data_IF_130425539439
#
_entry.id   IF_130425539439
#
_cell.length_a   1.000
_cell.length_b   1.000
_cell.length_c   1.000
_cell.angle_alpha   90.00
_cell.angle_beta   90.00
_cell.angle_gamma   90.00
#
_symmetry.space_group_name_H-M   'P 1'
#
loop_
_entity.id
_entity.type
_entity.pdbx_description
1 polymer ?
#
# COMPACT_ATOMS: atom_id res chain seq x y z
N UNK A 1 -8.71 -5.54 7.21
CA UNK A 1 -7.29 -4.44 7.14
C UNK A 1 -7.21 -3.98 8.20
N UNK A 2 -6.48 -3.27 9.06
CA UNK A 2 -6.12 -2.82 9.90
C UNK A 2 -5.69 -1.84 10.15
N UNK A 3 -5.97 -0.51 10.16
CA UNK A 3 -4.97 0.97 9.77
C UNK A 3 -5.82 2.31 10.52
N UNK A 4 -5.09 3.08 10.49
CA UNK A 4 -5.63 4.63 11.37
C UNK A 4 -6.67 5.29 11.24
N UNK A 5 -7.09 4.68 9.52
CA UNK A 5 -8.22 5.43 8.73
C UNK A 5 -9.41 4.65 9.06
N UNK A 6 -9.46 3.88 9.92
CA UNK A 6 -10.75 2.46 10.30
C UNK A 6 -11.16 3.49 11.87
N UNK A 7 -12.37 3.55 11.77
CA UNK A 7 -12.89 3.49 12.94
C UNK A 7 -12.75 2.92 14.20
N UNK A 8 -12.46 3.25 15.58
CA UNK A 8 -11.94 2.38 16.83
C UNK A 8 -12.95 1.14 16.72
N UNK A 9 -14.11 0.78 16.83
CA UNK A 9 -15.07 0.32 16.87
C UNK A 9 -14.59 -0.68 15.78
N UNK A 10 -14.61 -0.74 14.53
CA UNK A 10 -13.81 -1.38 13.39
C UNK A 10 -12.79 -2.23 13.92
N UNK A 11 -11.73 -1.38 14.21
CA UNK A 11 -10.69 -1.72 14.51
C UNK A 11 -11.00 -3.12 16.12
N UNK A 12 -11.26 -2.83 16.92
CA UNK A 12 -11.52 -3.34 18.13
C UNK A 12 -12.34 -4.51 17.10
N UNK A 13 -13.55 -4.63 16.70
CA UNK A 13 -14.03 -5.37 15.81
C UNK A 13 -12.60 -6.40 15.26
N UNK A 14 -12.21 -6.04 14.65
CA UNK A 14 -10.56 -6.73 14.01
C UNK A 14 -10.13 -7.65 14.55
N UNK A 15 -10.30 -7.25 16.16
CA UNK A 15 -8.86 -8.04 16.90
C UNK A 15 -9.58 -8.70 17.53
N UNK A 16 -11.45 -8.77 17.97
CA UNK A 16 -12.14 -10.01 18.33
C UNK A 16 -11.83 -10.94 17.52
N UNK A 17 -12.39 -10.45 16.07
CA UNK A 17 -12.40 -11.59 15.44
C UNK A 17 -10.99 -12.63 15.39
N UNK A 18 -9.99 -11.59 14.98
CA UNK A 18 -8.22 -12.68 15.06
C UNK A 18 -8.40 -12.84 16.04
N UNK A 19 -8.88 -13.31 17.39
CA UNK A 19 -8.91 -13.79 18.58
C UNK A 19 -9.81 -15.22 18.73
N UNK A 20 -11.24 -14.96 18.53
CA UNK A 20 -12.60 -15.15 18.21
C UNK A 20 -12.66 -16.16 16.94
N UNK A 21 -12.62 -15.96 16.12
CA UNK A 21 -13.57 -16.28 14.48
C UNK A 21 -11.83 -16.91 13.83
N UNK A 22 -12.10 -18.87 13.90
CA UNK A 22 -11.70 -19.61 13.15
C UNK A 22 -11.25 -19.17 11.61
N UNK A 23 -12.06 -18.19 10.88
CA UNK A 23 -11.86 -17.95 9.61
C UNK A 23 -10.97 -16.53 9.40
N UNK A 24 -10.71 -16.16 10.58
CA UNK A 24 -9.81 -14.98 10.99
C UNK A 24 -8.28 -14.85 10.48
N UNK A 25 -7.93 -15.70 9.85
CA UNK A 25 -6.46 -15.81 10.43
C UNK A 25 -5.08 -15.08 9.55
N UNK A 26 -5.55 -14.03 8.95
CA UNK A 26 -4.63 -12.93 8.61
C UNK A 26 -5.27 -11.67 8.89
N UNK A 27 -4.62 -10.93 9.47
CA UNK A 27 -4.82 -9.16 9.65
C UNK A 27 -3.28 -8.47 8.79
N UNK A 28 -3.93 -8.15 7.54
CA UNK A 28 -2.91 -7.03 7.33
C UNK A 28 -3.21 -5.61 7.78
N UNK A 29 -1.68 -5.17 8.76
CA UNK A 29 -1.56 -4.25 9.42
C UNK A 29 -0.26 -3.36 9.01
N UNK A 30 -0.61 -1.56 9.08
CA UNK A 30 0.36 -1.02 9.13
C UNK A 30 1.42 -0.76 10.22
N UNK A 31 2.66 -0.72 10.26
CA UNK A 31 3.53 -0.86 10.75
C UNK A 31 3.10 0.07 12.68
N UNK A 32 2.33 1.35 12.31
CA UNK A 32 1.73 2.17 13.35
C UNK A 32 1.12 1.28 14.37
N UNK A 33 0.13 0.61 13.74
CA UNK A 33 -0.63 -0.12 14.38
C UNK A 33 -0.23 -1.51 14.95
N UNK A 34 0.67 -2.21 13.81
CA UNK A 34 1.62 -3.18 14.60
C UNK A 34 2.14 -3.19 15.93
N UNK A 35 2.29 -2.23 16.01
CA UNK A 35 2.88 -2.00 17.69
C UNK A 35 1.59 -1.96 18.92
N UNK A 36 0.48 -2.00 18.88
CA UNK A 36 -0.55 -1.75 19.55
C UNK A 36 -1.27 -3.25 19.59
N UNK A 37 -1.03 -4.24 18.83
CA UNK A 37 -1.62 -5.65 18.38
C UNK A 37 -1.29 -5.94 19.59
N UNK A 38 -2.27 -6.65 20.05
CA UNK A 38 -2.37 -7.35 21.64
C UNK A 38 -2.75 -8.83 21.72
N UNK A 39 -2.64 -9.37 20.57
CA UNK A 39 -3.51 -10.71 19.83
C UNK A 39 -2.71 -11.84 20.66
N UNK A 40 -3.11 -12.53 21.73
CA UNK A 40 -2.41 -13.50 21.86
C UNK A 40 -2.09 -15.14 21.17
N UNK A 41 -3.10 -15.18 20.31
CA UNK A 41 -3.18 -16.14 18.99
C UNK A 41 -2.11 -16.08 18.52
N UNK A 42 -1.69 -15.11 18.33
CA UNK A 42 -1.01 -14.50 16.96
C UNK A 42 0.57 -15.69 17.06
N UNK A 43 0.30 -16.83 16.00
CA UNK A 43 1.57 -17.23 15.91
C UNK A 43 2.18 -17.28 15.09
N UNK A 44 2.10 -16.45 14.01
CA UNK A 44 3.21 -15.35 12.82
C UNK A 44 2.98 -14.51 12.67
N UNK A 45 4.08 -13.53 12.29
CA UNK A 45 3.96 -12.22 11.29
C UNK A 45 5.04 -12.34 10.31
N UNK A 46 4.61 -11.17 9.27
CA UNK A 46 5.19 -11.27 8.14
C UNK A 46 5.31 -10.12 8.05
N UNK A 47 6.45 -9.38 8.50
CA UNK A 47 6.76 -7.92 7.36
C UNK A 47 7.13 -7.72 6.07
N UNK A 48 5.92 -6.92 5.77
CA UNK A 48 6.36 -6.97 3.87
C UNK A 48 7.24 -5.45 3.99
N UNK A 49 7.93 -6.02 3.79
CA UNK A 49 9.25 -4.93 3.37
C UNK A 49 10.35 -4.92 4.66
N UNK A 50 11.08 -3.71 4.81
CA UNK A 50 12.54 -3.65 5.53
C UNK A 50 12.02 -1.93 6.42
N UNK A 51 11.67 -2.18 7.51
CA UNK A 51 11.74 -0.89 8.26
C UNK A 51 12.82 0.24 8.54
N UNK A 52 12.32 1.35 8.96
CA UNK A 52 13.54 2.50 8.39
C UNK A 52 14.42 2.44 8.98
N UNK A 53 14.33 1.24 10.35
CA UNK A 53 15.54 1.21 11.51
C UNK A 53 15.49 -0.32 11.93
N UNK A 54 16.21 -0.96 12.68
CA UNK A 54 16.63 -2.34 13.31
C UNK A 54 15.77 -2.35 14.48
N UNK A 55 15.48 -0.79 15.02
CA UNK A 55 14.65 -1.39 15.96
C UNK A 55 13.04 -1.26 16.09
N UNK A 56 12.87 -0.59 14.78
CA UNK A 56 11.31 -0.91 14.70
C UNK A 56 11.53 -2.62 14.25
N UNK A 57 12.20 -2.91 13.41
CA UNK A 57 11.69 -4.27 12.90
C UNK A 57 11.56 -5.47 14.05
N UNK A 58 12.86 -4.88 15.28
CA UNK A 58 13.00 -5.85 16.66
C UNK A 58 11.54 -5.64 17.14
N UNK A 59 10.98 -4.68 17.33
CA UNK A 59 9.79 -4.07 18.18
C UNK A 59 8.82 -5.12 17.20
N UNK A 60 8.85 -5.00 16.17
CA UNK A 60 7.60 -5.49 15.67
C UNK A 60 7.60 -7.08 15.74
N UNK A 61 8.66 -7.53 15.68
CA UNK A 61 9.15 -9.11 15.71
C UNK A 61 8.55 -9.77 17.23
N UNK A 62 9.07 -8.28 18.30
CA UNK A 62 8.69 -9.26 19.90
C UNK A 62 7.49 -9.44 20.32
N UNK A 63 6.48 -9.20 19.32
CA UNK A 63 5.21 -9.31 19.96
C UNK A 63 4.55 -10.99 19.66
N UNK A 64 5.45 -11.68 19.23
CA UNK A 64 4.80 -13.24 19.96
C UNK A 64 5.64 -13.98 20.76
N UNK A 65 4.97 -14.35 21.68
CA UNK A 65 5.04 -15.58 22.50
C UNK A 65 5.83 -16.47 21.67
N UNK A 66 6.97 -16.89 22.69
CA UNK A 66 8.45 -17.37 22.09
C UNK A 66 8.69 -18.79 21.79
N UNK A 67 7.69 -19.05 21.37
CA UNK A 67 7.43 -20.69 20.79
C UNK A 67 7.88 -20.91 19.32
N UNK A 68 6.84 -20.22 18.16
CA UNK A 68 7.67 -20.36 16.76
C UNK A 68 8.40 -19.24 16.06
N UNK A 69 9.32 -20.00 15.79
CA UNK A 69 10.38 -19.00 14.87
C UNK A 69 9.96 -18.50 13.81
N UNK A 70 10.12 -17.25 13.61
CA UNK A 70 9.33 -16.18 12.73
C UNK A 70 10.35 -16.42 11.16
N UNK A 71 9.69 -17.01 10.22
CA UNK A 71 10.21 -16.12 9.04
C UNK A 71 9.98 -15.46 8.21
N UNK A 72 11.19 -14.45 8.32
CA UNK A 72 11.03 -13.44 7.58
C UNK A 72 12.12 -13.26 6.49
N UNK A 73 10.67 -14.01 5.21
CA UNK A 73 11.01 -13.47 3.87
C UNK A 73 11.38 -12.13 3.21
N UNK A 74 12.38 -11.48 3.36
CA UNK A 74 12.20 -10.01 3.36
C UNK A 74 12.45 -10.52 1.72
N UNK A 75 11.74 -10.34 0.84
CA UNK A 75 12.07 -9.89 -0.70
C UNK A 75 12.06 -8.72 -0.93
N UNK A 76 13.29 -8.44 -1.30
CA UNK A 76 14.40 -6.81 -1.30
C UNK A 76 13.57 -6.19 -2.72
N UNK A 77 12.19 -6.51 -2.83
CA UNK A 77 11.38 -5.87 -4.29
C UNK A 77 11.16 -4.21 -3.81
N UNK A 78 12.55 -3.48 -5.01
CA UNK A 78 12.66 -2.38 -5.06
C UNK A 78 11.08 -1.62 -5.69
N UNK A 79 10.37 -1.50 -4.40
CA UNK A 79 8.93 -0.88 -4.59
C UNK A 79 8.27 0.48 -4.08
N UNK A 80 9.51 1.27 -4.15
CA UNK A 80 8.77 2.47 -3.67
C UNK A 80 8.92 3.80 -4.92
N UNK A 81 8.17 3.66 -5.88
CA UNK A 81 8.51 4.77 -6.90
C UNK A 81 6.92 5.67 -6.84
N UNK A 82 7.10 6.18 -5.34
CA UNK A 82 6.21 7.55 -5.24
C UNK A 82 5.99 8.81 -6.17
N UNK A 83 4.72 8.92 -6.40
CA UNK A 83 5.00 9.82 -7.14
C UNK A 83 5.91 11.14 -6.77
N UNK A 84 6.61 11.39 -7.99
CA UNK A 84 7.80 12.59 -8.09
C UNK A 84 7.14 13.73 -7.69
N UNK A 85 6.82 14.45 -6.27
CA UNK A 85 7.51 15.81 -5.55
C UNK A 85 9.10 15.58 -5.84
N UNK A 86 9.45 16.91 -6.42
CA UNK A 86 10.78 17.56 -7.24
C UNK A 86 11.65 17.85 -6.15
N UNK A 87 11.16 17.26 -4.74
CA UNK A 87 12.22 17.78 -3.49
C UNK A 87 13.19 16.12 -3.85
N UNK A 88 14.67 16.77 -3.99
CA UNK A 88 15.76 15.49 -3.93
C UNK A 88 15.96 15.86 -2.34
N UNK A 89 14.85 14.66 -2.03
CA UNK A 89 15.34 14.20 -0.28
C UNK A 89 16.96 13.34 -0.38
N UNK A 90 17.58 14.27 0.38
CA UNK A 90 18.92 13.31 0.19
C UNK A 90 18.47 12.48 0.78
N UNK A 91 18.89 11.34 0.04
CA UNK A 91 19.02 9.38 0.67
C UNK A 91 19.80 9.54 1.80
N UNK A 92 19.24 9.06 2.97
CA UNK A 92 19.52 9.16 4.15
C UNK A 92 20.06 7.84 4.35
N UNK A 93 21.57 8.17 4.54
CA UNK A 93 22.22 6.99 4.49
C UNK A 93 21.50 5.44 5.48
N UNK A 94 22.04 4.09 4.54
CA UNK A 94 21.66 3.01 5.39
C UNK A 94 22.36 2.97 6.38
N UNK A 95 21.24 2.66 7.76
CA UNK A 95 21.55 2.59 9.13
C UNK A 95 22.91 1.67 8.99
N UNK A 96 23.99 1.62 9.94
CA UNK A 96 24.88 0.56 10.13
C UNK A 96 24.59 -1.05 10.51
N UNK A 97 23.63 -1.08 11.45
CA UNK A 97 23.01 -2.09 12.03
C UNK A 97 22.28 -3.02 10.83
N UNK A 98 21.16 -1.90 10.38
CA UNK A 98 20.46 -2.88 9.37
C UNK A 98 21.36 -3.03 7.79
N UNK A 99 22.14 -2.81 7.83
CA UNK A 99 23.63 -3.01 6.61
C UNK A 99 23.77 -4.35 7.15
N UNK A 100 24.04 -4.77 8.38
CA UNK A 100 24.91 -5.87 8.77
C UNK A 100 23.84 -6.93 8.45
N UNK A 101 22.65 -6.63 9.16
CA UNK A 101 21.59 -7.54 8.95
C UNK A 101 20.98 -8.17 7.64
N UNK A 102 21.03 -7.09 6.37
CA UNK A 102 20.83 -7.15 5.26
C UNK A 102 21.75 -7.98 4.35
N UNK A 103 23.32 -8.03 5.18
CA UNK A 103 24.00 -8.64 4.28
C UNK A 103 24.38 -10.11 4.41
N UNK A 104 23.58 -10.82 5.11
CA UNK A 104 23.23 -12.07 4.93
C UNK A 104 24.66 -12.72 5.15
N UNK A 105 25.81 -12.39 6.17
CA UNK A 105 27.10 -12.55 6.02
C UNK A 105 27.03 -13.30 7.54
N UNK A 106 26.45 -13.12 8.72
CA UNK A 106 26.65 -13.55 9.86
C UNK A 106 25.48 -13.92 10.15
N UNK A 107 24.85 -14.68 11.53
CA UNK A 107 24.17 -15.08 12.12
C UNK A 107 22.99 -14.41 12.04
N UNK A 108 21.92 -14.65 12.02
CA UNK A 108 20.58 -13.23 12.64
C UNK A 108 21.07 -13.20 13.66
N UNK A 109 20.66 -14.37 14.48
CA UNK A 109 20.64 -13.68 16.09
C UNK A 109 21.74 -13.55 16.74
N UNK A 110 23.49 -13.92 16.35
CA UNK A 110 24.40 -13.15 16.76
C UNK A 110 24.75 -11.56 16.74
N UNK A 111 24.19 -11.62 15.00
CA UNK A 111 24.69 -9.62 14.97
C UNK A 111 23.30 -9.06 15.63
N UNK A 112 21.97 -9.44 16.11
CA UNK A 112 21.37 -8.96 16.90
C UNK A 112 21.63 -8.58 18.31
N UNK A 113 22.14 -10.22 18.64
CA UNK A 113 22.82 -9.76 20.20
C UNK A 113 23.88 -9.37 20.61
N UNK A 114 25.05 -9.24 19.45
CA UNK A 114 25.90 -8.02 19.20
C UNK A 114 25.21 -6.42 19.13
N UNK A 115 24.15 -6.48 18.16
CA UNK A 115 24.02 -4.80 18.03
C UNK A 115 23.29 -4.05 19.05
N UNK A 116 21.88 -5.38 20.29
CA UNK A 116 21.75 -5.12 21.67
C UNK A 116 22.33 -5.01 22.81
N UNK A 117 23.71 -6.03 22.42
CA UNK A 117 24.58 -6.06 23.50
C UNK A 117 24.42 -6.96 24.53
N UNK A 118 23.09 -8.22 24.35
CA UNK A 118 22.32 -8.77 25.26
C UNK A 118 23.52 -10.01 25.88
N UNK A 119 22.80 -10.04 27.36
CA UNK A 119 23.93 -11.27 27.72
C UNK A 119 23.76 -12.42 27.83
N UNK A 120 24.31 -13.54 27.82
CA UNK A 120 26.08 -13.20 28.06
C UNK A 120 26.45 -13.31 26.90
N UNK A 121 27.31 -12.19 26.84
CA UNK A 121 27.83 -12.02 25.33
C UNK A 121 29.02 -12.85 24.88
N UNK A 122 29.40 -14.24 26.21
CA UNK A 122 30.57 -14.61 25.49
C UNK A 122 29.24 -16.13 24.45
N UNK A 123 28.28 -16.45 24.64
CA UNK A 123 27.25 -17.09 23.98
C UNK A 123 26.37 -16.63 23.18
N UNK A 124 25.98 -15.79 23.54
CA UNK A 124 24.53 -14.83 22.83
C UNK A 124 25.59 -14.28 21.60
N UNK A 125 26.62 -13.98 21.21
CA UNK A 125 27.40 -13.41 20.04
C UNK A 125 27.61 -14.90 18.98
N UNK A 126 27.42 -15.97 19.63
CA UNK A 126 27.95 -17.14 18.71
C UNK A 126 27.23 -17.01 17.77
N UNK A 127 27.44 -17.66 16.67
CA UNK A 127 26.11 -18.36 15.69
C UNK A 127 25.21 -19.19 16.33
N UNK A 128 23.84 -19.59 15.14
CA UNK A 128 22.87 -20.44 16.18
C UNK A 128 23.64 -22.18 16.97
N UNK A 129 24.12 -22.98 16.11
CA UNK A 129 24.73 -23.68 16.39
C UNK A 129 25.74 -23.93 17.69
N UNK A 130 26.77 -23.31 17.05
CA UNK A 130 27.45 -22.85 18.44
C UNK A 130 27.11 -22.63 19.37
N UNK A 131 25.98 -21.48 19.52
CA UNK A 131 25.16 -21.29 20.82
C UNK A 131 24.63 -22.36 21.26
N UNK A 132 24.09 -23.29 20.73
CA UNK A 132 23.68 -24.56 20.98
C UNK A 132 22.05 -24.06 21.17
N UNK A 133 21.75 -23.24 20.31
CA UNK A 133 19.98 -22.53 20.03
C UNK A 133 19.49 -23.66 19.39
N UNK A 134 18.11 -24.12 20.17
CA UNK A 134 17.10 -25.17 19.60
C UNK A 134 16.48 -24.89 18.26
N UNK A 135 16.79 -23.63 17.75
CA UNK A 135 16.52 -23.00 16.94
C UNK A 135 17.32 -22.32 15.87
N UNK A 136 17.92 -22.53 15.10
CA UNK A 136 18.75 -22.23 14.02
C UNK A 136 17.83 -20.94 13.28
N UNK A 137 18.58 -19.54 13.61
CA UNK A 137 18.12 -18.88 12.05
C UNK A 137 18.01 -19.45 10.60
N UNK A 138 17.56 -19.07 9.98
CA UNK A 138 17.41 -19.62 8.29
C UNK A 138 19.26 -19.45 7.65
N UNK A 139 20.04 -18.66 7.91
CA UNK A 139 21.13 -18.48 7.41
C UNK A 139 22.04 -19.83 8.36
N UNK A 140 21.68 -19.58 9.69
CA UNK A 140 22.49 -21.43 9.98
C UNK A 140 21.61 -22.55 9.31
N UNK A 141 20.81 -22.51 9.73
CA UNK A 141 19.88 -23.97 9.14
C UNK A 141 20.40 -23.63 7.32
N UNK A 142 20.66 -23.26 6.63
CA UNK A 142 20.88 -23.30 5.45
C UNK A 142 22.71 -23.65 4.92
N UNK A 143 23.27 -22.78 5.63
CA UNK A 143 24.98 -23.32 6.31
C UNK A 143 25.06 -24.33 6.70
N UNK A 144 24.57 -25.09 7.38
CA UNK A 144 24.50 -26.56 7.78
C UNK A 144 23.86 -27.28 7.53
N UNK A 145 22.65 -27.05 6.15
CA UNK A 145 21.80 -28.02 5.70
C UNK A 145 20.82 -28.60 6.38
N UNK A 146 20.44 -27.83 7.29
CA UNK A 146 19.00 -28.05 8.27
C UNK A 146 18.03 -27.96 7.73
N UNK A 147 17.29 -29.09 7.45
CA UNK A 147 15.49 -28.59 6.99
C UNK A 147 15.00 -28.12 8.03
N UNK A 148 14.59 -27.01 8.49
CA UNK A 148 13.19 -26.56 9.59
C UNK A 148 11.96 -27.28 9.35
N UNK A 149 11.47 -27.90 9.44
CA UNK A 149 9.65 -28.07 9.31
C UNK A 149 9.08 -28.14 10.37
N UNK A 150 8.37 -27.23 10.29
CA UNK A 150 7.32 -27.32 11.40
C UNK A 150 6.25 -27.82 11.06
N UNK A 151 5.67 -28.33 12.08
CA UNK A 151 4.53 -29.07 11.88
C UNK A 151 3.09 -27.90 11.69
N UNK A 152 2.23 -27.97 10.52
CA UNK A 152 1.12 -26.97 10.71
C UNK A 152 -0.06 -27.26 11.91
N UNK A 153 -0.13 -26.14 12.58
CA UNK A 153 -1.13 -26.48 13.70
C UNK A 153 -2.21 -27.00 13.39
N UNK A 154 -2.78 -27.99 14.20
CA UNK A 154 -3.44 -28.93 13.94
C UNK A 154 -5.31 -27.79 13.74
N UNK A 155 -5.50 -27.93 12.73
CA UNK A 155 -6.95 -27.34 11.74
C UNK A 155 -7.84 -28.12 13.13
N UNK A 156 -9.05 -27.09 13.02
CA UNK A 156 -10.13 -27.35 13.73
C UNK A 156 -10.78 -28.78 13.15
N UNK A 157 -11.36 -29.54 13.90
CA UNK A 157 -11.76 -30.93 13.31
C UNK A 157 -12.98 -30.50 12.52
N UNK A 158 -13.06 -30.61 11.35
CA UNK A 158 -14.34 -30.90 10.14
C UNK A 158 -14.02 -29.47 9.28
N UNK A 159 -12.73 -28.65 9.70
CA UNK A 159 -12.52 -27.59 8.78
C UNK A 159 -11.57 -27.62 7.74
N UNK A 160 -12.33 -27.77 6.49
CA UNK A 160 -11.22 -28.16 5.60
C UNK A 160 -11.33 -26.56 5.03
N UNK A 161 -9.72 -26.33 5.15
CA UNK A 161 -9.97 -24.42 4.55
C UNK A 161 -9.37 -25.04 3.09
N UNK A 162 -10.30 -23.82 2.74
CA UNK A 162 -10.54 -23.26 1.39
C UNK A 162 -9.04 -23.77 0.69
N UNK A 163 -8.97 -24.32 -0.56
CA UNK A 163 -7.85 -24.36 -1.32
C UNK A 163 -7.25 -23.39 -1.61
N UNK A 164 -6.08 -22.11 -1.12
CA UNK A 164 -5.85 -20.98 -1.40
C UNK A 164 -5.66 -21.00 -3.10
N UNK A 165 -6.75 -20.09 -3.42
CA UNK A 165 -6.45 -20.55 -4.89
C UNK A 165 -4.93 -19.78 -5.19
N UNK A 166 -4.05 -20.34 -5.92
CA UNK A 166 -3.25 -19.65 -6.43
C UNK A 166 -3.56 -18.89 -8.23
N UNK A 167 -3.43 -17.57 -7.30
CA UNK A 167 -3.37 -16.87 -9.24
C UNK A 167 -3.07 -17.59 -10.56
N UNK A 168 -4.03 -17.59 -11.28
CA UNK A 168 -3.56 -18.81 -12.77
C UNK A 168 -2.15 -18.12 -12.91
N UNK A 169 -1.30 -19.66 -12.77
CA UNK A 169 0.63 -19.16 -13.54
C UNK A 169 0.27 -18.82 -14.53
N UNK A 170 1.00 -17.82 -15.00
CA UNK A 170 0.63 -16.77 -15.73
C UNK A 170 1.17 -17.81 -17.32
N UNK A 171 0.09 -18.36 -18.03
CA UNK A 171 0.52 -19.14 -18.91
C UNK A 171 1.47 -18.82 -19.96
N UNK A 172 2.95 -20.01 -20.96
CA UNK A 172 3.58 -19.17 -21.82
C UNK A 172 3.10 -18.23 -23.00
N UNK A 173 1.80 -17.90 -22.63
CA UNK A 173 1.25 -17.31 -24.01
C UNK A 173 1.53 -15.44 -23.62
N UNK A 174 2.65 -15.49 -22.38
CA UNK A 174 3.11 -14.48 -21.93
C UNK A 174 4.16 -13.65 -23.44
N UNK A 175 4.67 -14.53 -24.15
CA UNK A 175 5.53 -14.68 -24.79
C UNK A 175 5.48 -13.65 -26.32
N UNK A 176 4.19 -13.94 -26.56
CA UNK A 176 3.45 -13.44 -27.61
C UNK A 176 3.06 -11.80 -27.74
N UNK A 177 2.12 -11.89 -26.54
CA UNK A 177 1.69 -10.40 -26.11
C UNK A 177 2.98 -9.43 -26.14
N UNK A 178 4.19 -9.81 -25.27
CA UNK A 178 5.11 -8.77 -25.40
C UNK A 178 5.47 -7.85 -26.69
N UNK A 179 5.18 -8.50 -27.78
CA UNK A 179 5.12 -7.21 -28.78
C UNK A 179 4.44 -6.89 -29.10
N UNK A 180 2.99 -6.47 -28.12
CA UNK A 180 1.60 -6.09 -28.05
C UNK A 180 2.08 -4.82 -26.61
N UNK A 181 3.10 -4.05 -26.34
CA UNK A 181 2.80 -3.48 -25.25
C UNK A 181 3.66 -2.03 -25.99
N UNK A 182 2.62 -0.73 -25.74
CA UNK A 182 3.29 0.23 -25.51
C UNK A 182 4.69 0.11 -25.09
N UNK A 183 5.79 0.83 -26.00
CA UNK A 183 7.05 1.40 -25.16
C UNK A 183 6.83 2.75 -24.40
N UNK A 184 7.45 2.59 -23.27
CA UNK A 184 7.76 3.53 -22.20
C UNK A 184 7.54 4.78 -22.47
N UNK A 185 7.56 5.61 -23.40
CA UNK A 185 7.03 6.58 -23.86
C UNK A 185 5.86 7.22 -24.22
N UNK A 186 5.17 6.07 -25.12
CA UNK A 186 4.00 6.05 -25.66
C UNK A 186 3.35 5.87 -24.56
N UNK A 187 3.12 5.06 -23.75
CA UNK A 187 2.55 4.41 -22.18
C UNK A 187 2.29 5.40 -21.81
N UNK A 188 3.69 6.45 -20.99
CA UNK A 188 3.34 7.67 -20.26
C UNK A 188 2.46 8.60 -21.29
N UNK A 189 3.01 8.83 -22.92
CA UNK A 189 2.05 9.82 -23.43
C UNK A 189 0.36 9.27 -23.05
N UNK A 190 -0.12 8.06 -23.43
CA UNK A 190 -1.37 7.71 -23.23
C UNK A 190 -2.02 8.07 -21.82
N UNK A 191 -0.99 7.73 -21.58
CA UNK A 191 -1.15 7.81 -19.59
C UNK A 191 -1.62 9.37 -19.07
N UNK A 192 -1.18 10.05 -19.63
CA UNK A 192 -1.25 11.81 -19.73
C UNK A 192 -2.77 12.44 -20.11
N UNK A 193 -2.80 11.99 -21.45
CA UNK A 193 -3.93 11.93 -22.44
C UNK A 193 -5.41 11.84 -21.58
N UNK A 194 -5.21 10.10 -20.82
CA UNK A 194 -5.97 9.97 -19.76
C UNK A 194 -6.64 10.25 -18.38
N UNK A 195 -5.26 10.98 -18.20
CA UNK A 195 -5.59 11.94 -17.04
C UNK A 195 -6.70 12.98 -17.33
N UNK A 196 -5.77 13.53 -18.49
CA UNK A 196 -6.69 14.65 -18.89
C UNK A 196 -8.10 14.66 -18.77
N UNK A 197 -8.23 13.36 -19.76
CA UNK A 197 -9.75 13.22 -20.01
C UNK A 197 -10.51 12.92 -18.54
N UNK A 198 -9.74 12.55 -17.64
CA UNK A 198 -10.42 12.22 -16.69
C UNK A 198 -10.63 13.64 -15.66
N UNK A 199 -10.19 14.54 -16.26
CA UNK A 199 -10.22 16.19 -15.74
C UNK A 199 -11.61 16.83 -16.36
N UNK A 200 -11.57 16.49 -17.34
CA UNK A 200 -12.86 16.67 -18.09
C UNK A 200 -14.18 16.12 -17.67
N UNK A 201 -13.74 15.00 -17.71
CA UNK A 201 -15.41 14.08 -17.08
C UNK A 201 -15.55 14.44 -15.09
N UNK A 202 -14.48 15.00 -14.32
CA UNK A 202 -14.35 15.77 -13.19
C UNK A 202 -15.20 16.98 -13.24
N UNK A 203 -14.95 18.01 -14.46
CA UNK A 203 -15.80 19.30 -14.32
C UNK A 203 -16.98 19.04 -14.82
N UNK A 204 -17.02 18.25 -15.93
CA UNK A 204 -18.81 18.14 -16.17
C UNK A 204 -19.22 17.37 -15.15
N UNK A 205 -19.32 16.02 -14.19
CA UNK A 205 -19.76 15.78 -13.10
C UNK A 205 -19.95 16.65 -11.90
N UNK A 206 -19.24 17.37 -12.39
CA UNK A 206 -19.39 18.18 -10.95
C UNK A 206 -20.03 19.32 -10.56
N UNK A 207 -20.33 20.17 -12.26
CA UNK A 207 -21.40 20.41 -12.73
C UNK A 207 -22.94 20.19 -12.39
N UNK A 208 -23.46 19.28 -12.06
CA UNK A 208 -24.58 17.91 -11.75
C UNK A 208 -24.77 18.09 -10.32
N UNK A 209 -24.02 18.64 -9.27
CA UNK A 209 -24.32 18.56 -8.17
C UNK A 209 -24.32 17.18 -7.28
N UNK A 210 -24.51 16.01 -7.67
CA UNK A 210 -24.46 14.62 -6.93
C UNK A 210 -23.34 14.09 -6.68
N UNK A 211 -22.54 15.02 -7.38
CA UNK A 211 -20.59 14.59 -7.03
C UNK A 211 -19.74 15.67 -6.77
N UNK A 212 -20.28 16.67 -6.15
CA UNK A 212 -19.20 17.13 -5.92
C UNK A 212 -18.16 17.30 -5.06
N UNK A 213 -18.46 16.49 -3.94
CA UNK A 213 -17.45 16.15 -3.01
C UNK A 213 -16.65 14.49 -3.04
N UNK A 214 -16.81 14.06 -4.29
CA UNK A 214 -15.82 12.81 -4.80
C UNK A 214 -14.45 13.18 -4.97
N UNK A 215 -13.98 12.20 -4.74
CA UNK A 215 -12.37 12.55 -4.67
C UNK A 215 -11.89 12.81 -6.13
N UNK A 216 -10.93 13.34 -6.51
CA UNK A 216 -10.76 13.50 -8.00
C UNK A 216 -10.24 12.08 -8.76
N UNK A 217 -9.56 10.71 -8.22
CA UNK A 217 -9.34 9.88 -8.37
C UNK A 217 -10.15 9.14 -8.51
N UNK A 218 -11.47 9.39 -8.03
CA UNK A 218 -13.09 8.19 -8.44
C UNK A 218 -13.84 8.69 -9.31
N UNK A 219 -13.19 9.75 -10.31
CA UNK A 219 -13.91 10.01 -11.44
C UNK A 219 -13.22 9.40 -12.96
N UNK A 220 -11.78 9.10 -12.75
CA UNK A 220 -11.40 8.30 -13.65
C UNK A 220 -10.20 7.15 -12.66
N UNK A 221 -10.20 6.32 -12.57
CA UNK A 221 -9.53 5.76 -11.43
C UNK A 221 -8.30 4.83 -12.44
N UNK A 222 -7.37 5.04 -11.91
CA UNK A 222 -5.96 4.66 -12.05
C UNK A 222 -5.85 3.30 -12.80
N UNK A 223 -6.46 2.38 -12.06
CA UNK A 223 -6.99 1.12 -12.45
C UNK A 223 -7.40 0.99 -13.56
N UNK A 224 -8.50 1.57 -14.06
CA UNK A 224 -9.47 1.56 -14.99
C UNK A 224 -8.60 2.48 -16.53
N UNK A 225 -7.71 3.64 -15.89
CA UNK A 225 -6.11 3.97 -16.98
C UNK A 225 -5.48 2.90 -17.30
N UNK A 226 -5.07 1.82 -16.31
CA UNK A 226 -3.72 0.78 -16.26
C UNK A 226 -4.47 -0.17 -17.34
N UNK A 227 -5.81 -0.88 -17.11
CA UNK A 227 -6.79 -1.42 -18.07
C UNK A 227 -6.65 -1.10 -19.58
N UNK A 228 -6.61 0.36 -20.06
CA UNK A 228 -7.00 0.82 -21.01
C UNK A 228 -5.61 0.64 -21.27
N UNK A 229 -4.78 1.52 -21.28
CA UNK A 229 -3.46 1.07 -21.76
C UNK A 229 -2.58 -0.42 -21.89
N UNK A 230 -3.09 -1.02 -21.03
CA UNK A 230 -3.00 -2.52 -21.10
C UNK A 230 -3.45 -2.94 -22.21
N UNK A 231 -4.42 -2.78 -22.60
CA UNK A 231 -5.50 -3.39 -23.58
C UNK A 231 -5.33 -2.35 -25.46
N UNK A 232 -4.57 -1.74 -25.23
CA UNK A 232 -4.49 -0.23 -26.19
C UNK A 232 -4.43 -0.45 -27.44
N UNK A 233 -3.38 -1.47 -27.44
CA UNK A 233 -2.99 -2.07 -28.89
C UNK A 233 -3.90 -3.23 -29.09
N UNK A 234 -5.05 -3.89 -28.65
CA UNK A 234 -5.83 -4.72 -28.87
C UNK A 234 -6.98 -4.20 -29.26
N UNK A 235 -7.46 -3.24 -28.59
CA UNK A 235 -8.84 -2.52 -28.53
C UNK A 235 -9.25 -2.09 -30.16
N UNK A 236 -9.75 -2.87 -30.87
CA UNK A 236 -10.16 -2.76 -32.86
C UNK A 236 -11.73 -2.42 -32.29
N UNK A 237 -12.56 -2.77 -31.27
CA UNK A 237 -14.01 -2.43 -31.23
C UNK A 237 -14.52 -1.74 -29.69
N UNK A 238 -15.51 -0.38 -29.86
CA UNK A 238 -16.23 0.13 -28.97
C UNK A 238 -16.61 -0.84 -27.88
N UNK A 239 -17.44 -2.19 -28.17
CA UNK A 239 -17.70 -3.06 -27.13
C UNK A 239 -16.43 -3.44 -26.47
N UNK A 240 -14.93 -3.93 -27.16
CA UNK A 240 -13.86 -4.24 -25.69
C UNK A 240 -14.11 -3.04 -25.03
N UNK A 241 -13.88 -1.67 -25.55
CA UNK A 241 -13.42 -0.86 -24.15
C UNK A 241 -14.70 -0.75 -23.50
N UNK A 242 -16.29 -0.72 -23.56
CA UNK A 242 -17.26 -0.86 -22.81
C UNK A 242 -16.79 -2.18 -22.06
N UNK A 243 -16.41 -3.17 -22.40
CA UNK A 243 -16.21 -4.67 -21.04
C UNK A 243 -14.59 -3.56 -20.01
N UNK A 244 -14.07 -3.15 -20.70
CA UNK A 244 -12.91 -2.70 -19.98
C UNK A 244 -13.67 -1.29 -18.78
N UNK A 245 -14.38 -0.70 -19.56
CA UNK A 245 -15.64 0.03 -18.39
C UNK A 245 -16.12 -0.12 -17.69
N UNK A 246 -16.66 -1.54 -18.06
CA UNK A 246 -17.74 -1.59 -16.71
C UNK A 246 -18.10 -1.57 -15.20
N UNK A 247 -16.55 -1.67 -14.47
CA UNK A 247 -16.23 -1.04 -13.31
C UNK A 247 -16.41 0.05 -12.89
N UNK A 248 -16.69 1.14 -14.33
CA UNK A 248 -16.42 2.44 -13.72
C UNK A 248 -17.61 3.04 -13.90
N UNK A 249 -18.43 3.62 -12.45
CA UNK A 249 -19.22 4.16 -12.55
C UNK A 249 -19.93 5.53 -13.54
N UNK A 250 -18.99 5.69 -14.05
CA UNK A 250 -19.71 7.29 -15.10
C UNK A 250 -19.59 6.69 -16.40
N UNK A 251 -19.29 5.67 -16.69
CA UNK A 251 -19.02 4.81 -18.11
C UNK A 251 -20.47 4.95 -18.79
N UNK A 252 -21.94 5.15 -18.01
CA UNK A 252 -23.08 4.70 -19.25
C UNK A 252 -23.71 6.38 -19.43
N UNK A 253 -23.08 7.28 -18.43
CA UNK A 253 -23.57 8.59 -18.65
C UNK A 253 -22.72 8.96 -19.87
N UNK A 254 -21.67 8.83 -20.02
CA UNK A 254 -20.61 9.27 -21.72
C UNK A 254 -21.07 8.67 -22.59
N UNK A 255 -21.11 7.24 -22.43
CA UNK A 255 -21.91 6.42 -23.49
C UNK A 255 -23.33 7.16 -24.26
N UNK A 256 -24.28 7.71 -23.37
CA UNK A 256 -25.23 7.62 -24.26
C UNK A 256 -24.74 9.85 -24.65
N UNK A 257 -24.14 10.46 -24.48
CA UNK A 257 -23.57 11.80 -24.75
C UNK A 257 -22.91 11.81 -26.02
N UNK A 258 -21.86 10.62 -26.23
CA UNK A 258 -21.19 10.39 -27.17
C UNK A 258 -21.96 9.79 -28.19
N UNK A 259 -22.67 8.83 -27.73
CA UNK A 259 -23.49 8.12 -28.78
C UNK A 259 -24.83 9.65 -29.93
N UNK A 260 -25.37 10.38 -28.64
CA UNK A 260 -26.12 11.54 -29.26
C UNK A 260 -25.05 12.63 -29.90
N UNK A 261 -23.96 13.00 -29.80
CA UNK A 261 -23.14 13.57 -30.54
C UNK A 261 -22.88 13.10 -32.14
N UNK A 262 -22.47 11.77 -31.82
CA UNK A 262 -22.73 11.10 -33.42
C UNK A 262 -23.81 11.17 -34.44
N UNK A 263 -24.90 11.09 -33.86
CA UNK A 263 -25.98 10.79 -34.84
C UNK A 263 -26.50 12.35 -34.94
N UNK A 264 -26.42 13.13 -34.22
CA UNK A 264 -26.73 14.90 -34.60
C UNK A 264 -25.41 15.05 -35.75
N UNK A 265 -24.39 15.15 -35.61
CA UNK A 265 -23.59 14.97 -36.61
C UNK A 265 -23.78 14.16 -37.98
N UNK A 266 -24.31 13.09 -37.98
CA UNK A 266 -24.68 12.35 -39.00
C UNK A 266 -25.90 12.75 -39.60
N UNK A 267 -27.00 13.29 -39.12
CA UNK A 267 -28.46 14.17 -39.11
C UNK A 267 -27.98 15.53 -39.84
N UNK A 268 -26.81 16.04 -39.52
CA UNK A 268 -26.27 17.27 -39.84
C UNK A 268 -25.65 17.33 -41.21
N UNK A 269 -24.88 16.37 -41.62
CA UNK A 269 -24.25 15.83 -42.53
C UNK A 269 -24.82 15.82 -43.56
N UNK A 270 -26.05 14.93 -43.57
CA UNK A 270 -27.31 14.23 -44.51
C UNK A 270 -28.25 15.42 -44.40
N UNK A 271 -28.27 16.57 -44.23
CA UNK A 271 -29.45 17.59 -44.27
C UNK A 271 -28.34 18.60 -45.15
N UNK A 272 -27.36 18.75 -45.27
CA UNK A 272 -25.94 19.70 -46.36
C UNK A 272 -26.14 18.65 -47.47
N UNK A 273 -25.89 17.19 -47.98
CA UNK A 273 -26.01 17.00 -49.07
C UNK A 273 -27.24 17.04 -49.66
N UNK A 274 -28.92 17.02 -48.84
CA UNK A 274 -29.99 17.27 -49.91
C UNK A 274 -30.34 18.72 -50.09
N UNK A 275 -29.32 19.26 -49.74
CA UNK A 275 -29.77 21.16 -49.94
C UNK A 275 -29.06 21.85 -51.11
N UNK A 276 -27.64 20.95 -51.61
CA UNK A 276 -27.03 21.29 -52.94
C UNK A 276 -27.67 21.30 -54.21
N UNK A 277 -28.96 20.89 -54.53
CA UNK A 277 -29.68 19.96 -55.41
C UNK A 277 -30.49 21.18 -56.13
N UNK A 278 -30.90 22.55 -55.90
CA UNK A 278 -31.77 23.25 -56.12
C UNK A 278 -31.29 24.96 -56.43
N UNK A 279 -30.46 25.25 -56.93
CA UNK A 279 -30.24 26.53 -57.15
C UNK A 279 -30.21 26.85 -58.77
N UNK A 280 -31.47 27.47 -59.19
CA UNK A 280 -32.02 28.16 -60.13
C UNK A 280 -32.73 29.36 -59.47
N UNK A 281 -31.84 30.19 -59.67
CA UNK A 281 -32.36 31.76 -60.06
C UNK A 281 -33.11 32.80 -58.94
N UNK A 282 -32.01 34.14 -59.16
CA UNK A 282 -32.95 35.18 -58.59
C UNK A 282 -33.18 36.06 -57.21
N UNK A 283 -32.13 37.12 -57.07
CA UNK A 283 -32.58 38.35 -56.62
C UNK A 283 -33.52 38.45 -55.92
N UNK A 284 -32.95 38.89 -54.50
CA UNK A 284 -33.27 40.34 -54.14
C UNK A 284 -32.53 40.43 -52.93
N UNK A 285 -31.81 42.28 -52.66
CA UNK A 285 -31.43 42.42 -51.45
C UNK A 285 -32.98 42.82 -50.30
N UNK A 286 -32.24 42.57 -49.23
CA UNK A 286 -32.89 43.44 -48.20
C UNK A 286 -31.95 43.38 -47.22
N UNK A 287 -31.87 44.90 -46.61
CA UNK A 287 -31.08 44.87 -44.79
C UNK A 287 -31.95 44.94 -44.29
N UNK A 288 -31.87 44.16 -42.63
CA UNK A 288 -32.16 44.57 -41.79
C UNK A 288 -30.83 44.58 -40.24
N UNK A 289 -31.18 45.19 -39.19
CA UNK A 289 -30.95 44.88 -37.56
C UNK A 289 -29.74 44.07 -37.28
N UNK A 290 -28.76 44.56 -37.12
CA UNK A 290 -27.67 44.35 -36.07
C UNK A 290 -28.13 44.97 -34.54
N UNK A 291 -28.46 43.46 -33.69
CA UNK A 291 -28.79 43.23 -32.60
C UNK A 291 -27.84 42.87 -31.75
N UNK A 292 -27.49 43.87 -30.81
CA UNK A 292 -26.47 43.97 -30.20
C UNK A 292 -26.75 42.68 -28.68
N UNK A 293 -25.44 41.99 -28.88
CA UNK A 293 -25.47 41.02 -27.75
C UNK A 293 -25.31 41.72 -26.21
N UNK A 294 -25.46 41.20 -24.94
CA UNK A 294 -25.01 41.75 -24.22
C UNK A 294 -23.80 41.38 -23.33
N UNK A 295 -22.91 42.11 -23.82
CA UNK A 295 -21.60 41.56 -22.57
C UNK A 295 -21.79 41.43 -21.63
N UNK A 296 -21.63 40.26 -21.33
CA UNK A 296 -21.42 39.61 -19.76
C UNK A 296 -19.91 40.50 -19.17
N UNK A 297 -20.65 41.20 -17.94
CA UNK A 297 -18.49 41.68 -17.17
C UNK A 297 -18.39 40.81 -16.18
N UNK A 298 -17.21 40.66 -16.59
CA UNK A 298 -16.47 40.07 -15.69
C UNK A 298 -16.80 40.00 -14.55
N UNK A 299 -16.56 38.94 -13.74
CA UNK A 299 -16.91 38.66 -12.15
C UNK A 299 -15.44 39.00 -11.36
N UNK A 300 -15.47 39.89 -10.69
CA UNK A 300 -14.42 39.60 -9.73
C UNK A 300 -14.07 38.40 -9.07
N UNK A 301 -12.87 37.92 -8.85
CA UNK A 301 -12.47 37.41 -8.26
C UNK A 301 -12.53 37.36 -6.49
N UNK A 302 -13.45 36.09 -5.55
CA UNK A 302 -13.64 36.80 -4.26
C UNK A 302 -12.16 36.17 -3.55
N UNK A 303 -11.88 37.57 -2.33
CA UNK A 303 -11.11 37.71 -1.68
C UNK A 303 -10.32 36.53 -1.32
N UNK A 304 -9.11 36.12 -1.55
CA UNK A 304 -8.34 34.55 -1.04
C UNK A 304 -8.10 34.79 1.26
N UNK A 305 -9.24 34.13 1.47
CA UNK A 305 -9.21 34.20 3.00
C UNK A 305 -7.87 33.24 2.91
N UNK A 306 -7.32 33.87 4.05
CA UNK A 306 -6.04 33.40 4.85
C UNK A 306 -6.15 32.66 5.86
N UNK A 307 -6.18 31.35 5.60
CA UNK A 307 -6.38 30.16 6.36
C UNK A 307 -5.28 30.62 7.82
N UNK A 308 -6.20 30.82 9.12
CA UNK A 308 -4.88 30.83 10.17
C UNK A 308 -4.02 29.62 9.73
N UNK A 309 -2.89 29.51 10.31
CA UNK A 309 -1.61 28.55 10.32
C UNK A 309 -1.47 28.32 11.28
N UNK A 310 -2.31 27.14 11.71
CA UNK A 310 -2.12 26.34 12.82
C UNK A 310 -0.60 26.47 13.34
N UNK A 311 -0.55 27.31 14.39
CA UNK A 311 0.57 27.39 15.34
C UNK A 311 1.65 25.91 15.98
N UNK A 312 2.66 25.67 15.09
CA UNK A 312 3.84 24.82 15.12
C UNK A 312 3.49 24.79 16.37
N UNK A 313 3.12 23.75 17.35
CA UNK A 313 4.00 23.06 18.77
C UNK A 313 5.05 22.73 18.17
N UNK A 314 6.24 23.80 18.66
CA UNK A 314 7.70 23.48 18.99
C UNK A 314 7.67 23.10 20.03
N UNK A 315 7.52 21.62 20.63
CA UNK A 315 8.57 21.05 21.71
C UNK A 315 10.07 21.39 22.04
N UNK A 316 9.65 22.43 22.23
CA UNK A 316 11.62 23.42 23.03
C UNK A 316 11.43 22.92 24.38
N UNK A 317 12.16 21.96 25.10
CA UNK A 317 12.88 21.82 26.19
C UNK A 317 13.49 20.52 25.90
N UNK A 318 15.00 20.53 25.93
CA UNK A 318 15.20 19.13 26.02
C UNK A 318 15.62 19.14 27.40
N UNK A 319 15.48 18.31 28.57
CA UNK A 319 16.16 18.62 29.71
C UNK A 319 17.76 18.36 30.06
N UNK A 320 18.71 19.26 30.61
CA UNK A 320 19.86 19.01 30.47
C UNK A 320 20.44 17.89 31.32
N UNK A 321 21.32 17.33 30.74
CA UNK A 321 22.27 16.39 31.01
C UNK A 321 22.94 16.10 32.57
N UNK A 322 21.99 15.27 33.83
CA UNK A 322 22.79 15.23 34.75
C UNK A 322 23.85 15.18 35.02
N UNK A 323 24.59 15.39 35.89
CA UNK A 323 25.93 15.41 36.49
C UNK A 323 26.34 13.66 36.66
N UNK A 324 27.36 13.14 36.30
CA UNK A 324 27.89 11.96 37.02
C UNK A 324 28.32 11.77 38.38
N UNK A 325 27.54 10.82 39.00
CA UNK A 325 27.85 10.63 40.48
C UNK A 325 28.26 9.51 40.51
N UNK A 326 30.10 9.62 40.86
CA UNK A 326 30.58 9.04 41.05
C UNK A 326 30.59 8.35 42.71
N UNK A 327 31.15 6.89 42.80
CA UNK A 327 30.75 6.09 44.20
C UNK A 327 29.73 5.81 44.65
N UNK A 328 29.64 4.78 44.92
CA UNK A 328 30.16 3.33 45.54
C UNK A 328 29.94 1.93 45.62
N UNK A 329 30.98 1.15 45.45
CA UNK A 329 30.65 -0.30 45.64
C UNK A 329 29.98 -0.68 46.55
N UNK A 330 29.11 -1.62 46.17
CA UNK A 330 28.71 -2.97 47.49
C UNK A 330 27.72 -3.86 46.63
N UNK A 331 27.97 -4.96 47.04
CA UNK A 331 27.19 -6.35 46.25
C UNK A 331 27.66 -7.15 45.24
N UNK A 332 28.67 -8.01 45.36
CA UNK A 332 28.06 -9.28 44.12
C UNK A 332 27.06 -9.84 44.47
N UNK A 333 25.66 -9.63 43.62
CA UNK A 333 25.23 -10.63 43.75
C UNK A 333 25.47 -12.23 42.90
N UNK A 334 24.80 -13.32 43.66
CA UNK A 334 25.05 -14.37 42.68
C UNK A 334 24.59 -14.96 42.14
N UNK A 335 25.87 -15.91 40.82
CA UNK A 335 24.72 -15.86 39.76
C UNK A 335 23.56 -16.52 39.65
N UNK A 336 23.46 -17.74 41.04
CA UNK A 336 22.19 -18.20 41.15
C UNK A 336 20.62 -16.77 41.42
N UNK A 337 20.77 -16.24 41.91
CA UNK A 337 19.26 -15.22 41.82
C UNK A 337 19.31 -14.65 40.87
N UNK A 338 19.59 -14.54 39.38
CA UNK A 338 19.64 -14.01 38.61
C UNK A 338 19.08 -15.07 37.44
N UNK A 339 19.03 -16.11 37.86
CA UNK A 339 17.86 -17.52 37.22
C UNK A 339 16.87 -17.76 37.46
N UNK A 340 16.17 -17.44 38.66
CA UNK A 340 14.98 -17.40 39.43
C UNK A 340 13.94 -16.05 38.97
N UNK A 341 14.54 -15.04 38.57
CA UNK A 341 13.71 -14.03 38.11
C UNK A 341 13.36 -14.20 36.67
N UNK A 342 13.81 -15.17 35.77
CA UNK A 342 12.90 -15.81 34.23
C UNK A 342 12.31 -16.61 34.63
N UNK A 343 12.30 -17.72 35.78
CA UNK A 343 11.28 -18.55 35.98
C UNK A 343 9.76 -18.13 36.44
N UNK A 344 8.74 -18.08 35.59
CA UNK A 344 7.56 -17.55 36.23
C UNK A 344 6.77 -19.03 36.71
N UNK A 345 6.53 -19.61 37.88
CA UNK A 345 5.84 -20.87 38.07
C UNK A 345 4.77 -20.35 37.55
N UNK A 346 3.93 -20.74 36.63
CA UNK A 346 2.74 -21.33 36.27
C UNK A 346 2.43 -22.66 36.48
N UNK A 347 1.79 -22.19 37.79
CA UNK A 347 1.44 -23.59 38.75
C UNK A 347 -0.10 -24.51 37.67
N UNK A 348 0.38 -25.45 37.21
CA UNK A 348 -0.34 -26.44 36.46
C UNK A 348 -1.78 -26.72 37.43
N UNK A 349 -2.80 -26.52 37.52
CA UNK A 349 -3.69 -27.11 38.22
C UNK A 349 -4.33 -28.09 37.52
N UNK A 350 -3.70 -29.37 37.31
CA UNK A 350 -4.26 -30.45 37.22
C UNK A 350 -5.57 -31.17 38.49
N UNK A 351 -6.72 -30.62 37.74
CA UNK A 351 -8.03 -31.01 38.33
C UNK A 351 -8.20 -32.68 37.14
N UNK A 352 -7.86 -33.79 38.54
CA UNK A 352 -8.40 -34.91 38.70
C UNK A 352 -9.37 -35.12 38.98
#
# INVERSE_FOLDING_TARGET
MYHSLRSTSENEEILRLLDEDPECQVVIATIAFANGLNVKSLLDSISLGFPDTVDQLWQEKGHKQLEAPSTTDSCATKHTKAPKSKSQSKSKPLEHAKALLLTEVECYNSTINRIYQNPPLKTSTLDCIAAGRRLPCSLCATRNDLSLTFSAPPLPRGVELPPFVHPPTADPIAALEKKLRLTKKERQHAESVLKEFGEVVRCAERTLGTHQHRPKSSFFPTSVIRSILDALLTLDSLDKVECLLTSWVFAKGYQHATRQKKKKRYESDESEEESESDAGEELSSEEEAVGEHPRSSPIPPPPKRARCVLKEVTNKERPAPRPANKAARAGIQSAAQVAESYTNPYRTTSRR
#
